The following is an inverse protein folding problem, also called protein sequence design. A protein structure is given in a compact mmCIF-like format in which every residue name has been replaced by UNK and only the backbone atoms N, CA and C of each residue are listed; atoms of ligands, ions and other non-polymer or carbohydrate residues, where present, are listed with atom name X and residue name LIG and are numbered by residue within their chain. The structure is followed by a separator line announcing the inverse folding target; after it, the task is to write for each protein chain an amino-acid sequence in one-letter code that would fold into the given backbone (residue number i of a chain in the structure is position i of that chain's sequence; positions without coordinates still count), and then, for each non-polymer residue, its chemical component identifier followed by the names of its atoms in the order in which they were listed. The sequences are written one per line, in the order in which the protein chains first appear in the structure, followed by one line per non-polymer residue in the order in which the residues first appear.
data_IF_228644745601
#
_entry.id   IF_228644745601
#
_cell.length_a   1.000
_cell.length_b   1.000
_cell.length_c   1.000
_cell.angle_alpha   90.00
_cell.angle_beta   90.00
_cell.angle_gamma   90.00
#
_symmetry.space_group_name_H-M   'P 1'
#
loop_
_entity.id
_entity.type
_entity.pdbx_description
1 polymer ?
#
# COMPACT_ATOMS: atom_id res chain seq x y z
N UNK A 1 -50.49 4.68 -13.29
CA UNK A 1 -50.04 3.84 -14.34
C UNK A 1 -49.34 2.45 -13.24
N UNK A 2 -49.75 1.32 -13.15
CA UNK A 2 -49.65 0.12 -12.65
C UNK A 2 -48.78 -0.39 -13.91
N UNK A 3 -47.73 -1.26 -13.35
CA UNK A 3 -46.73 -1.98 -14.21
C UNK A 3 -45.44 -1.32 -14.22
N UNK A 4 -44.66 -1.95 -12.79
CA UNK A 4 -43.15 -2.21 -12.54
C UNK A 4 -43.14 -2.64 -11.55
N UNK A 5 -42.91 -4.57 -12.20
CA UNK A 5 -42.67 -5.47 -11.49
C UNK A 5 -41.10 -5.54 -11.08
N UNK A 6 -40.91 -4.42 -10.38
CA UNK A 6 -39.79 -3.93 -9.58
C UNK A 6 -39.21 -4.80 -8.38
N UNK A 7 -38.43 -6.23 -8.40
CA UNK A 7 -38.17 -6.81 -7.55
C UNK A 7 -36.83 -6.09 -7.33
N UNK A 8 -36.52 -5.08 -5.82
CA UNK A 8 -35.69 -4.60 -5.50
C UNK A 8 -34.75 -5.98 -5.13
N UNK A 9 -33.89 -6.41 -5.60
CA UNK A 9 -32.59 -7.54 -4.84
C UNK A 9 -31.92 -6.41 -3.96
N UNK A 10 -31.65 -6.30 -2.99
CA UNK A 10 -30.71 -5.88 -2.06
C UNK A 10 -29.57 -6.33 -2.35
N UNK A 11 -28.80 -6.08 -3.02
CA UNK A 11 -27.33 -6.24 -3.26
C UNK A 11 -26.37 -5.97 -2.14
N UNK A 12 -25.88 -6.74 -1.23
CA UNK A 12 -25.20 -6.42 -0.21
C UNK A 12 -23.90 -5.83 -0.36
N UNK A 13 -23.62 -4.91 0.73
CA UNK A 13 -21.75 -4.00 0.29
C UNK A 13 -21.07 -5.10 -0.13
N UNK A 14 -20.67 -4.18 -1.57
CA UNK A 14 -19.23 -5.33 -1.87
C UNK A 14 -18.35 -4.21 -1.06
N UNK A 15 -17.07 -4.35 -0.65
CA UNK A 15 -15.93 -3.68 -0.19
C UNK A 15 -15.07 -3.78 -1.37
N UNK A 16 -14.13 -2.97 -2.11
CA UNK A 16 -13.30 -3.12 -2.45
C UNK A 16 -11.67 -3.79 -2.13
N UNK A 17 -11.93 -3.72 -1.22
CA UNK A 17 -10.70 -4.60 0.06
C UNK A 17 -11.78 -6.11 0.31
N UNK A 18 -10.91 -7.20 -0.74
CA UNK A 18 -10.71 -8.12 -0.05
C UNK A 18 -9.31 -7.91 0.56
N UNK A 19 -9.44 -7.07 1.44
CA UNK A 19 -8.53 -6.91 3.01
C UNK A 19 -8.38 -8.59 3.63
N UNK A 20 -7.54 -9.37 3.01
CA UNK A 20 -7.19 -10.33 3.89
C UNK A 20 -6.24 -9.94 5.03
N UNK A 21 -7.24 -9.64 5.86
CA UNK A 21 -7.14 -8.90 7.54
C UNK A 21 -7.35 -10.35 8.35
N UNK A 22 -6.13 -11.32 7.66
CA UNK A 22 -5.36 -11.90 9.10
C UNK A 22 -4.54 -10.76 9.48
N UNK A 23 -5.20 -9.97 10.29
CA UNK A 23 -4.44 -9.10 10.93
C UNK A 23 -4.13 -10.35 12.48
N UNK A 24 -2.96 -10.71 11.51
CA UNK A 24 -1.67 -11.34 12.61
C UNK A 24 -1.79 -10.37 14.02
N UNK A 25 -2.37 -10.68 14.90
CA UNK A 25 -2.25 -10.33 16.17
C UNK A 25 -0.66 -10.19 16.67
N UNK A 26 0.08 -9.95 15.91
CA UNK A 26 1.60 -10.00 16.63
C UNK A 26 1.57 -8.89 17.62
N UNK A 27 1.73 -9.71 18.78
CA UNK A 27 1.91 -9.13 20.33
C UNK A 27 2.60 -7.56 19.78
N UNK A 28 2.45 -6.44 20.67
CA UNK A 28 3.13 -5.09 20.13
C UNK A 28 4.59 -5.40 20.70
N UNK A 29 5.10 -5.40 19.18
CA UNK A 29 6.69 -6.13 18.83
C UNK A 29 7.21 -4.67 19.94
N UNK A 30 7.92 -4.53 20.66
CA UNK A 30 8.83 -3.85 21.81
C UNK A 30 9.90 -3.48 20.38
N UNK A 31 9.68 -2.89 19.20
CA UNK A 31 10.76 -2.47 18.62
C UNK A 31 11.96 -1.64 18.99
N UNK A 32 12.83 -1.28 19.66
CA UNK A 32 13.26 0.25 20.07
C UNK A 32 13.17 0.89 19.29
N UNK A 33 12.67 1.97 19.74
CA UNK A 33 12.31 3.41 18.75
C UNK A 33 13.27 3.58 17.63
N UNK A 34 14.52 3.10 18.11
CA UNK A 34 16.02 3.79 16.83
C UNK A 34 15.43 2.93 15.62
N UNK A 35 14.83 1.95 16.23
CA UNK A 35 14.89 0.53 14.92
C UNK A 35 14.53 1.01 13.74
N UNK A 36 13.24 2.04 13.71
CA UNK A 36 13.00 2.74 12.22
C UNK A 36 13.78 3.70 11.91
N UNK A 37 14.32 4.56 12.75
CA UNK A 37 15.84 5.61 12.38
C UNK A 37 16.68 4.60 11.53
N UNK A 38 17.04 3.68 12.02
CA UNK A 38 18.47 2.46 11.70
C UNK A 38 18.18 2.19 10.65
N UNK A 39 16.45 1.27 10.28
CA UNK A 39 15.97 1.17 8.73
C UNK A 39 16.37 1.92 7.77
N UNK A 40 15.71 3.39 8.37
CA UNK A 40 16.00 4.20 7.05
C UNK A 40 17.33 4.52 6.44
N UNK A 41 18.19 5.01 7.84
CA UNK A 41 18.88 5.23 7.29
C UNK A 41 20.11 4.59 6.50
N UNK A 42 19.94 3.05 6.70
CA UNK A 42 20.70 1.66 6.14
C UNK A 42 20.04 1.42 4.93
N UNK A 43 18.54 1.71 4.54
CA UNK A 43 17.90 1.93 3.43
C UNK A 43 18.79 2.32 2.23
N UNK A 44 19.67 3.37 2.20
CA UNK A 44 20.25 3.74 1.60
C UNK A 44 22.11 3.76 1.21
N UNK A 45 22.62 3.16 2.57
CA UNK A 45 23.98 2.93 2.12
C UNK A 45 24.37 1.62 1.11
N UNK A 46 25.18 1.73 1.05
CA UNK A 46 26.19 0.81 0.21
C UNK A 46 26.47 -0.23 0.88
N UNK A 47 26.95 -1.39 0.89
CA UNK A 47 27.82 -2.37 1.84
C UNK A 47 29.02 -1.88 1.94
N UNK A 48 29.68 -1.79 3.12
CA UNK A 48 30.76 -1.32 3.35
C UNK A 48 31.08 0.11 4.09
N UNK A 49 29.65 1.11 3.46
CA UNK A 49 29.27 2.36 3.66
C UNK A 49 28.63 2.73 5.04
N UNK A 50 29.38 3.57 5.45
CA UNK A 50 29.03 4.49 7.09
C UNK A 50 27.93 5.64 6.98
N UNK A 51 27.37 5.22 7.40
CA UNK A 51 25.90 6.38 7.63
C UNK A 51 26.77 8.32 8.73
N UNK A 52 26.32 9.30 8.10
CA UNK A 52 26.68 10.28 9.12
C UNK A 52 25.59 9.80 10.53
N UNK A 53 26.42 10.94 11.35
CA UNK A 53 25.23 10.50 12.73
C UNK A 53 23.95 11.01 12.47
N UNK A 54 23.19 10.27 13.30
CA UNK A 54 21.93 10.02 13.34
C UNK A 54 21.65 10.23 14.71
N UNK A 55 20.40 11.53 14.90
CA UNK A 55 19.76 11.48 15.93
C UNK A 55 18.98 10.40 16.65
N UNK A 56 19.03 9.91 18.15
CA UNK A 56 18.47 9.25 18.67
C UNK A 56 17.97 9.51 19.78
N UNK A 57 17.09 8.96 21.18
CA UNK A 57 16.34 8.82 21.92
C UNK A 57 17.52 9.63 23.03
N UNK A 58 18.26 8.69 22.82
CA UNK A 58 19.84 8.54 24.31
C UNK A 58 21.00 9.25 23.69
N UNK A 59 20.92 9.85 22.78
CA UNK A 59 22.47 10.22 21.75
C UNK A 59 22.39 10.51 20.49
N UNK A 60 22.86 9.39 19.79
CA UNK A 60 22.68 9.43 18.17
C UNK A 60 23.96 8.05 17.72
N UNK A 61 23.57 7.27 16.43
CA UNK A 61 23.83 6.15 16.12
C UNK A 61 24.77 6.69 14.85
N UNK A 62 25.63 5.92 14.44
CA UNK A 62 26.28 5.83 13.44
C UNK A 62 26.84 4.20 12.66
N UNK A 63 25.59 4.04 11.48
CA UNK A 63 25.60 3.03 10.97
C UNK A 63 26.40 2.04 9.87
N UNK A 64 27.06 0.76 10.02
CA UNK A 64 27.66 0.92 8.84
C UNK A 64 26.70 -0.54 8.61
N UNK A 65 26.74 -0.87 6.68
CA UNK A 65 25.88 -1.62 6.22
C UNK A 65 26.97 -2.67 5.99
N UNK A 66 26.96 -4.14 6.79
CA UNK A 66 27.98 -4.85 6.56
C UNK A 66 27.68 -5.99 4.79
N UNK A 67 26.58 -6.19 4.66
CA UNK A 67 25.99 -6.84 3.98
C UNK A 67 24.20 -6.86 3.54
N UNK A 68 23.96 -6.77 2.34
CA UNK A 68 22.65 -7.17 1.80
C UNK A 68 22.67 -8.19 1.40
N UNK A 69 21.70 -8.89 2.36
CA UNK A 69 20.98 -10.61 1.99
C UNK A 69 19.98 -9.59 0.83
N UNK A 70 19.99 -10.38 -0.09
CA UNK A 70 18.80 -10.15 -0.78
C UNK A 70 17.32 -11.26 -0.75
N UNK A 71 16.62 -10.35 -0.73
CA UNK A 71 15.29 -11.06 0.34
C UNK A 71 14.86 -12.69 -0.64
N UNK A 72 14.13 -13.41 0.14
CA UNK A 72 14.09 -14.69 -0.64
C UNK A 72 13.24 -14.97 -1.70
N UNK A 73 13.54 -14.98 -2.42
CA UNK A 73 12.84 -15.14 -3.79
C UNK A 73 12.87 -13.47 -4.21
N UNK A 74 13.88 -12.69 -4.49
CA UNK A 74 14.20 -11.27 -5.02
C UNK A 74 13.94 -11.60 -6.63
N UNK A 75 14.22 -12.41 -7.27
CA UNK A 75 14.54 -12.71 -8.98
C UNK A 75 12.98 -13.78 -8.92
N UNK A 76 12.44 -14.38 -8.00
CA UNK A 76 11.23 -15.15 -8.27
C UNK A 76 10.11 -14.54 -9.21
N UNK A 77 9.80 -15.10 -10.29
CA UNK A 77 8.83 -14.47 -11.47
C UNK A 77 7.81 -14.47 -10.80
N UNK A 78 7.32 -15.30 -9.91
CA UNK A 78 5.53 -15.07 -9.52
C UNK A 78 5.73 -13.63 -8.75
N UNK A 79 6.53 -13.17 -8.19
CA UNK A 79 6.86 -11.52 -7.38
C UNK A 79 6.71 -10.76 -8.24
N UNK A 80 7.47 -11.04 -9.64
CA UNK A 80 7.57 -9.98 -10.85
C UNK A 80 5.98 -10.30 -11.35
N UNK A 81 5.26 -11.23 -11.73
CA UNK A 81 3.82 -11.52 -12.12
C UNK A 81 3.03 -10.54 -10.81
N UNK A 82 2.95 -10.61 -9.89
CA UNK A 82 1.89 -9.95 -8.63
C UNK A 82 2.74 -8.54 -8.93
N UNK A 83 3.31 -8.07 -9.36
CA UNK A 83 3.72 -6.89 -9.31
C UNK A 83 3.02 -6.19 -10.44
N UNK A 84 3.53 -6.80 -11.24
CA UNK A 84 2.70 -6.42 -13.19
C UNK A 84 1.33 -6.11 -12.75
N UNK A 85 0.67 -6.90 -12.07
CA UNK A 85 -0.82 -7.41 -11.71
C UNK A 85 -1.46 -6.38 -11.37
N UNK A 86 -0.65 -6.17 -10.08
CA UNK A 86 -1.03 -4.73 -9.07
C UNK A 86 -0.96 -3.73 -9.94
N UNK A 87 0.21 -3.14 -10.68
CA UNK A 87 0.44 -1.64 -11.75
C UNK A 87 -0.36 -2.00 -12.34
N UNK A 88 -1.03 -2.98 -12.69
CA UNK A 88 -2.19 -3.10 -14.17
C UNK A 88 -3.51 -2.92 -13.55
N UNK A 89 -3.49 -3.48 -12.03
CA UNK A 89 -4.89 -3.11 -11.44
C UNK A 89 -4.76 -1.61 -11.47
N UNK A 90 -3.96 -0.94 -10.63
CA UNK A 90 -4.09 0.28 -10.45
C UNK A 90 -3.91 1.64 -11.52
N UNK A 91 -3.76 1.09 -13.15
CA UNK A 91 -3.92 1.72 -13.78
C UNK A 91 -5.51 1.74 -14.23
N UNK A 92 -6.04 0.77 -14.51
CA UNK A 92 -7.23 0.23 -14.82
C UNK A 92 -8.38 0.78 -13.90
N UNK A 93 -8.00 1.11 -12.37
CA UNK A 93 -8.79 1.64 -11.44
C UNK A 93 -8.52 3.34 -11.25
N UNK A 94 -7.62 4.05 -11.74
CA UNK A 94 -7.18 5.38 -12.31
C UNK A 94 -8.09 5.79 -13.71
N UNK A 95 -7.85 5.08 -14.52
CA UNK A 95 -8.74 4.96 -15.88
C UNK A 95 -10.53 5.01 -15.44
N UNK A 96 -11.08 3.82 -14.93
CA UNK A 96 -12.02 3.82 -14.73
C UNK A 96 -12.39 4.90 -13.62
N UNK A 97 -12.46 5.74 -12.94
CA UNK A 97 -12.29 6.94 -12.08
C UNK A 97 -12.50 7.79 -12.98
N UNK A 98 -11.54 8.24 -13.48
CA UNK A 98 -11.91 9.06 -14.55
C UNK A 98 -12.48 9.03 -15.60
N UNK A 99 -13.14 8.29 -16.30
CA UNK A 99 -13.90 7.56 -17.04
C UNK A 99 -15.29 7.89 -16.30
N UNK A 100 -15.66 7.35 -15.42
CA UNK A 100 -16.75 7.83 -14.20
C UNK A 100 -17.11 9.08 -14.06
N UNK A 101 -16.41 9.70 -13.36
CA UNK A 101 -16.50 11.36 -13.28
C UNK A 101 -16.88 11.64 -14.51
N UNK A 102 -16.39 11.81 -15.53
CA UNK A 102 -16.61 12.36 -16.54
C UNK A 102 -18.26 11.81 -17.25
N UNK A 103 -18.54 10.83 -16.56
CA UNK A 103 -19.87 10.29 -17.40
C UNK A 103 -20.89 10.69 -15.87
N UNK A 104 -20.45 11.11 -14.97
CA UNK A 104 -21.43 11.94 -13.69
C UNK A 104 -21.48 13.32 -14.30
N UNK A 105 -20.25 14.19 -14.65
CA UNK A 105 -20.48 15.25 -15.30
C UNK A 105 -21.38 15.19 -16.20
N UNK A 106 -21.70 14.39 -17.14
CA UNK A 106 -22.51 14.50 -18.24
C UNK A 106 -23.55 13.98 -17.96
N UNK A 107 -24.03 13.34 -16.90
CA UNK A 107 -25.05 13.02 -16.64
C UNK A 107 -25.54 14.36 -15.10
N UNK A 108 -24.76 15.52 -15.12
CA UNK A 108 -25.62 16.73 -14.14
C UNK A 108 -25.30 16.27 -12.55
N UNK A 109 -24.29 15.10 -12.42
CA UNK A 109 -24.79 14.92 -11.01
C UNK A 109 -23.29 15.24 -10.43
N UNK A 110 -24.04 16.56 -9.40
CA UNK A 110 -22.61 16.83 -8.71
C UNK A 110 -22.21 16.47 -7.47
N UNK A 111 -21.06 16.03 -6.79
CA UNK A 111 -20.61 15.82 -5.53
C UNK A 111 -21.06 16.79 -4.68
N UNK A 112 -22.08 16.63 -4.18
CA UNK A 112 -22.06 17.27 -2.32
C UNK A 112 -20.55 16.93 -2.01
N UNK A 113 -20.23 17.85 -1.85
CA UNK A 113 -18.46 17.93 -0.54
C UNK A 113 -19.97 18.04 0.56
N UNK A 114 -19.47 16.56 1.26
CA UNK A 114 -20.14 16.57 2.67
C UNK A 114 -18.45 16.89 3.41
#
# INVERSE_FOLDING_TARGET
IQKAGVKAEKVPPFSFLDETTEAQAKEPNKEPPDLIVIKEAVAYLNPGEISNFLPADDGGLIAILEKREPPPGANAPEKKAAFAKRVLNNKRQIVFFEWLRDRQREAGVQFARG
#
